data_IF_904622727423
#
_entry.id   IF_904622727423
#
_cell.length_a   1.000
_cell.length_b   1.000
_cell.length_c   1.000
_cell.angle_alpha   90.00
_cell.angle_beta   90.00
_cell.angle_gamma   90.00
#
_symmetry.space_group_name_H-M   'P 1'
#
loop_
_entity.id
_entity.type
_entity.pdbx_description
1 polymer ?
#
# COMPACT_ATOMS: atom_id res chain seq x y z
N UNK A 1 -21.37 -11.23 0.80
CA UNK A 1 -21.05 -10.79 -0.61
C UNK A 1 -19.21 -11.05 -1.15
N UNK A 2 -19.06 -11.35 -2.26
CA UNK A 2 -17.90 -11.64 -3.08
C UNK A 2 -16.77 -10.96 -2.78
N UNK A 3 -15.47 -11.80 -2.66
CA UNK A 3 -14.09 -10.85 -2.78
C UNK A 3 -13.27 -11.44 -3.40
N UNK A 4 -11.67 -10.73 -3.18
CA UNK A 4 -10.86 -11.58 -4.01
C UNK A 4 -10.78 -13.30 -3.79
N UNK A 5 -11.11 -13.45 -2.88
CA UNK A 5 -11.21 -14.96 -2.44
C UNK A 5 -11.75 -16.07 -3.42
N UNK A 6 -13.03 -15.25 -3.61
CA UNK A 6 -13.88 -15.64 -4.67
C UNK A 6 -13.57 -15.72 -6.28
N UNK A 7 -13.10 -14.09 -6.56
CA UNK A 7 -12.85 -13.94 -7.89
C UNK A 7 -11.53 -15.25 -8.15
N UNK A 8 -10.54 -15.87 -7.19
CA UNK A 8 -9.19 -17.03 -7.22
C UNK A 8 -10.68 -17.85 -7.39
N UNK A 9 -11.28 -18.77 -6.65
CA UNK A 9 -12.42 -19.59 -6.99
C UNK A 9 -12.80 -19.72 -7.88
N UNK A 10 -13.06 -18.40 -8.25
CA UNK A 10 -14.71 -18.56 -9.82
C UNK A 10 -13.64 -18.26 -10.68
N UNK A 11 -11.91 -17.68 -11.09
CA UNK A 11 -11.50 -17.87 -12.61
C UNK A 11 -9.88 -18.27 -12.29
N UNK A 12 -9.52 -18.67 -11.28
CA UNK A 12 -8.15 -19.24 -10.45
C UNK A 12 -8.15 -20.77 -11.82
N UNK A 13 -9.30 -20.91 -12.75
CA UNK A 13 -8.88 -22.46 -13.58
C UNK A 13 -8.90 -21.21 -14.85
N UNK A 14 -9.01 -20.06 -15.48
CA UNK A 14 -8.97 -19.28 -16.91
C UNK A 14 -7.29 -19.04 -16.84
N UNK A 15 -6.44 -19.76 -17.58
CA UNK A 15 -5.40 -19.25 -17.89
C UNK A 15 -5.12 -17.59 -17.99
N UNK A 16 -4.18 -16.58 -18.44
CA UNK A 16 -3.78 -15.55 -19.39
C UNK A 16 -4.12 -15.75 -20.53
N UNK A 17 -3.91 -17.01 -21.02
CA UNK A 17 -4.30 -16.53 -22.42
C UNK A 17 -5.86 -16.74 -23.73
N UNK A 18 -6.34 -17.24 -21.92
CA UNK A 18 -8.02 -17.63 -22.20
C UNK A 18 -8.78 -15.90 -22.01
N UNK A 19 -8.00 -15.79 -20.73
CA UNK A 19 -8.32 -14.39 -20.19
C UNK A 19 -7.50 -13.30 -19.71
N UNK A 20 -7.27 -12.33 -20.58
CA UNK A 20 -6.30 -11.51 -20.16
C UNK A 20 -6.02 -11.24 -18.67
N UNK A 21 -4.80 -10.36 -18.76
CA UNK A 21 -4.36 -9.94 -17.07
C UNK A 21 -5.33 -8.90 -16.81
N UNK A 22 -6.02 -8.63 -15.79
CA UNK A 22 -7.27 -7.64 -15.25
C UNK A 22 -6.38 -6.99 -13.87
N UNK A 23 -7.43 -5.67 -12.90
CA UNK A 23 -7.41 -5.21 -12.75
C UNK A 23 -7.24 -5.86 -10.82
N UNK A 24 -8.48 -7.33 -10.84
CA UNK A 24 -8.24 -7.83 -9.86
C UNK A 24 -6.89 -8.95 -9.49
N UNK A 25 -6.51 -9.55 -10.96
CA UNK A 25 -4.76 -9.97 -11.08
C UNK A 25 -3.73 -9.23 -10.45
N UNK A 26 -4.03 -8.20 -11.08
CA UNK A 26 -3.11 -6.91 -10.38
C UNK A 26 -3.43 -6.46 -8.63
N UNK A 27 -4.41 -6.59 -8.13
CA UNK A 27 -4.75 -6.58 -6.45
C UNK A 27 -4.25 -7.85 -5.72
N UNK A 28 -4.36 -8.68 -6.55
CA UNK A 28 -3.78 -10.23 -5.86
C UNK A 28 -1.97 -10.15 -5.55
N UNK A 29 -1.44 -9.81 -6.96
CA UNK A 29 -0.79 -9.19 -7.14
C UNK A 29 0.36 -8.32 -6.23
N UNK A 30 -0.44 -7.17 -5.71
CA UNK A 30 -0.02 -6.36 -5.05
C UNK A 30 -0.20 -6.51 -3.71
N UNK A 31 -0.93 -7.80 -3.49
CA UNK A 31 -1.24 -7.71 -1.79
C UNK A 31 -0.27 -8.53 -1.44
N UNK A 32 0.15 -10.01 -1.96
CA UNK A 32 1.10 -10.32 -1.78
C UNK A 32 2.82 -10.48 -1.78
N UNK A 33 2.85 -8.99 -2.48
CA UNK A 33 4.03 -8.07 -2.18
C UNK A 33 4.20 -7.69 -0.63
N UNK A 34 2.79 -8.00 0.67
CA UNK A 34 3.46 -7.45 1.84
C UNK A 34 3.72 -9.28 2.62
N UNK A 35 3.88 -10.37 1.80
CA UNK A 35 4.46 -11.56 2.01
C UNK A 35 5.60 -10.96 2.84
N UNK A 36 6.56 -12.14 3.69
CA UNK A 36 7.66 -11.58 4.76
C UNK A 36 8.67 -12.57 4.02
N UNK A 37 9.02 -12.25 3.05
CA UNK A 37 9.78 -13.11 2.09
C UNK A 37 11.30 -13.17 2.09
N UNK A 38 11.95 -12.39 3.18
CA UNK A 38 13.50 -12.22 3.37
C UNK A 38 13.91 -13.27 3.59
N UNK A 39 14.80 -13.47 2.98
CA UNK A 39 16.02 -14.59 2.76
C UNK A 39 15.12 -15.76 2.47
N UNK A 40 13.92 -15.84 1.29
CA UNK A 40 13.36 -16.52 0.62
C UNK A 40 13.54 -16.53 -1.09
N UNK A 41 13.42 -14.95 -1.23
CA UNK A 41 13.15 -14.50 -2.54
C UNK A 41 14.44 -13.93 -2.91
N UNK A 42 15.09 -14.27 -3.64
CA UNK A 42 16.33 -13.26 -4.13
C UNK A 42 16.06 -13.28 -5.74
N UNK A 43 17.39 -12.78 -6.44
CA UNK A 43 16.87 -12.34 -8.01
C UNK A 43 16.78 -13.87 -8.61
N UNK A 44 16.62 -15.07 -8.13
CA UNK A 44 16.59 -16.73 -8.66
C UNK A 44 15.08 -16.74 -8.85
N UNK A 45 14.29 -15.94 -9.89
CA UNK A 45 12.75 -16.78 -9.64
C UNK A 45 12.22 -18.26 -9.20
N UNK A 46 11.31 -17.85 -8.62
CA UNK A 46 10.88 -19.17 -8.15
C UNK A 46 9.20 -19.21 -8.23
N UNK A 47 8.27 -20.17 -8.05
CA UNK A 47 7.32 -20.55 -8.92
C UNK A 47 6.04 -19.83 -7.20
N UNK A 48 4.75 -19.15 -7.66
CA UNK A 48 3.83 -19.36 -6.41
C UNK A 48 3.81 -20.48 -5.46
N UNK A 49 3.45 -21.81 -6.33
CA UNK A 49 3.68 -22.82 -5.34
C UNK A 49 4.56 -23.48 -4.24
N UNK A 50 6.18 -23.12 -5.06
CA UNK A 50 7.30 -23.54 -4.59
C UNK A 50 7.48 -21.93 -3.16
N UNK A 51 7.01 -20.77 -3.31
CA UNK A 51 7.09 -19.66 -2.30
C UNK A 51 5.80 -19.97 -1.09
N UNK A 52 4.94 -20.57 -1.56
CA UNK A 52 3.27 -20.82 -0.50
C UNK A 52 4.56 -22.12 0.11
N UNK A 53 4.91 -23.17 -0.49
CA UNK A 53 5.85 -24.01 0.37
C UNK A 53 6.58 -23.50 1.45
N UNK A 54 7.82 -22.89 0.74
CA UNK A 54 8.82 -22.27 1.48
C UNK A 54 8.23 -21.52 3.09
N UNK A 55 7.33 -20.61 2.78
CA UNK A 55 6.91 -19.43 4.01
C UNK A 55 6.03 -20.39 4.94
N UNK A 56 5.26 -21.56 4.23
CA UNK A 56 4.32 -22.52 5.06
C UNK A 56 5.47 -23.11 6.09
N UNK A 57 6.62 -23.48 5.41
CA UNK A 57 8.03 -24.28 6.29
C UNK A 57 8.08 -23.12 7.27
N UNK A 58 8.30 -22.25 7.25
CA UNK A 58 8.96 -21.25 8.22
C UNK A 58 7.46 -20.94 9.47
N UNK A 59 7.94 -21.33 10.84
CA UNK A 59 7.25 -21.23 11.98
C UNK A 59 6.67 -19.57 12.14
N UNK A 60 8.04 -18.90 11.86
CA UNK A 60 8.05 -17.28 12.20
C UNK A 60 6.97 -16.29 11.51
N UNK A 61 6.50 -17.15 9.92
CA UNK A 61 5.72 -16.48 8.87
C UNK A 61 5.31 -16.01 9.54
N UNK A 62 3.80 -16.46 10.28
CA UNK A 62 2.88 -16.12 11.01
C UNK A 62 3.11 -15.04 11.62
N UNK A 63 4.24 -14.80 12.59
CA UNK A 63 4.23 -13.96 13.37
C UNK A 63 4.59 -12.34 12.33
N UNK A 64 5.42 -12.72 11.29
CA UNK A 64 5.41 -11.83 10.72
C UNK A 64 4.36 -11.13 9.59
N UNK A 65 3.41 -11.52 9.35
CA UNK A 65 2.27 -11.20 8.56
C UNK A 65 1.48 -9.81 9.20
N UNK A 66 1.05 -9.18 7.86
CA UNK A 66 0.82 -8.14 8.94
C UNK A 66 -1.00 -8.32 8.69
N UNK A 67 -1.50 -9.12 7.69
CA UNK A 67 -2.31 -9.80 7.74
C UNK A 67 -2.70 -11.40 7.81
N UNK A 68 -3.21 -12.25 8.70
CA UNK A 68 -3.47 -14.12 8.68
C UNK A 68 -4.12 -14.10 6.77
N UNK A 69 -4.94 -13.42 6.15
CA UNK A 69 -5.54 -13.57 4.96
C UNK A 69 -4.52 -13.46 3.60
N UNK A 70 -3.28 -12.60 3.97
CA UNK A 70 -2.26 -13.19 3.40
C UNK A 70 -1.29 -14.36 2.87
N UNK A 71 -1.11 -15.01 3.60
CA UNK A 71 -0.30 -16.27 3.53
C UNK A 71 -2.02 -17.21 2.78
N UNK A 72 -3.17 -17.04 3.11
CA UNK A 72 -4.13 -17.78 2.69
C UNK A 72 -4.04 -17.34 1.07
N UNK A 73 -4.39 -16.33 0.89
CA UNK A 73 -4.41 -15.62 -0.45
C UNK A 73 -3.20 -16.39 -1.51
N UNK A 74 -2.08 -16.51 -0.73
CA UNK A 74 -0.96 -17.23 -1.40
C UNK A 74 -1.26 -18.42 -1.76
N UNK A 75 -1.36 -19.33 -1.14
CA UNK A 75 -2.11 -20.26 -1.06
C UNK A 75 -3.26 -20.84 -2.17
N UNK A 76 -3.98 -19.83 -1.95
CA UNK A 76 -5.50 -19.95 -3.17
C UNK A 76 -4.68 -19.71 -4.71
N UNK A 77 -3.52 -18.44 -4.67
CA UNK A 77 -3.26 -18.45 -6.36
C UNK A 77 -2.35 -19.49 -6.44
N UNK A 78 -1.73 -19.90 -5.41
CA UNK A 78 -0.60 -21.08 -5.78
C UNK A 78 -1.40 -22.34 -6.58
N UNK A 79 -2.60 -22.44 -5.84
CA UNK A 79 -3.31 -23.84 -6.05
C UNK A 79 -4.37 -23.58 -7.62
N UNK A 80 -4.49 -22.04 -8.36
CA UNK A 80 -5.18 -22.27 -9.26
C UNK A 80 -4.33 -22.46 -10.41
N UNK A 81 -4.84 -22.26 -11.70
CA UNK A 81 -3.96 -22.84 -12.65
C UNK A 81 -4.08 -21.53 -13.39
N UNK A 82 -4.60 -20.38 -12.76
CA UNK A 82 -4.51 -19.08 -13.73
C UNK A 82 -2.44 -18.34 -12.73
N UNK A 83 -2.99 -18.57 -11.59
CA UNK A 83 -1.54 -17.71 -11.22
C UNK A 83 -0.17 -18.72 -10.37
N UNK A 84 -0.79 -19.88 -9.97
CA UNK A 84 0.55 -21.13 -9.95
C UNK A 84 1.67 -21.25 -11.43
N UNK A 85 1.50 -20.56 -12.20
CA UNK A 85 2.47 -20.68 -13.63
C UNK A 85 3.54 -18.88 -13.48
N UNK A 86 2.87 -17.99 -12.60
CA UNK A 86 3.46 -16.85 -12.41
C UNK A 86 4.70 -16.92 -11.26
N UNK A 87 5.87 -16.22 -11.58
CA UNK A 87 7.02 -17.00 -10.96
C UNK A 87 7.55 -14.79 -10.02
N UNK A 88 7.93 -15.57 -9.02
CA UNK A 88 8.35 -14.19 -8.12
C UNK A 88 10.10 -14.26 -7.83
N UNK A 89 10.26 -12.99 -7.81
CA UNK A 89 11.97 -12.86 -7.88
C UNK A 89 12.74 -11.25 -7.22
N UNK A 90 13.37 -11.04 -6.90
CA UNK A 90 13.87 -9.54 -6.73
C UNK A 90 13.48 -9.04 -5.58
N UNK A 91 13.20 -9.65 -4.64
CA UNK A 91 12.14 -9.28 -3.28
C UNK A 91 13.69 -8.49 -2.51
N UNK A 92 13.01 -6.77 -2.20
CA UNK A 92 13.58 -6.41 -1.30
C UNK A 92 12.63 -5.37 0.28
N UNK A 93 13.27 -5.09 1.00
CA UNK A 93 12.82 -5.22 2.27
C UNK A 93 13.59 -4.75 3.02
N UNK A 94 13.53 -3.05 3.04
CA UNK A 94 14.45 -1.92 3.66
C UNK A 94 13.67 -1.20 4.63
N UNK A 95 14.51 -0.68 5.44
CA UNK A 95 13.62 -0.34 6.98
C UNK A 95 15.18 0.19 7.49
N UNK A 96 14.79 1.39 6.95
CA UNK A 96 16.42 2.62 7.82
C UNK A 96 15.75 3.59 8.35
N UNK A 97 16.33 3.38 9.40
CA UNK A 97 15.57 4.40 11.10
C UNK A 97 16.41 6.06 10.57
N UNK A 98 17.62 6.08 10.73
CA UNK A 98 18.23 7.31 9.99
C UNK A 98 18.11 7.83 8.98
N UNK A 99 17.50 7.13 7.95
CA UNK A 99 16.84 8.03 6.58
C UNK A 99 15.18 7.85 6.85
N UNK A 100 14.42 7.45 7.50
CA UNK A 100 13.53 7.42 7.70
C UNK A 100 12.41 6.22 6.66
N UNK A 101 13.19 5.29 5.65
CA UNK A 101 12.92 4.87 4.74
C UNK A 101 12.05 3.68 5.40
N UNK A 102 11.04 3.31 4.96
CA UNK A 102 10.28 1.81 5.00
C UNK A 102 10.33 1.12 3.53
N UNK A 103 10.78 0.90 2.66
CA UNK A 103 10.79 0.53 0.97
C UNK A 103 10.72 -0.66 0.98
N UNK A 104 9.51 -1.39 0.37
CA UNK A 104 9.82 -3.11 -0.42
C UNK A 104 8.91 -3.02 -1.44
N UNK A 105 9.44 -3.77 -2.48
CA UNK A 105 9.00 -4.41 -3.32
C UNK A 105 9.84 -5.73 -3.64
N UNK A 106 8.74 -6.55 -4.87
CA UNK A 106 8.87 -7.85 -5.58
C UNK A 106 8.70 -7.57 -6.96
N UNK A 107 9.20 -8.63 -7.60
CA UNK A 107 8.98 -8.75 -9.44
C UNK A 107 8.11 -9.70 -9.31
N UNK A 108 6.96 -9.88 -10.36
CA UNK A 108 6.48 -11.37 -10.65
C UNK A 108 6.91 -11.47 -12.29
N UNK A 109 6.96 -12.37 -12.70
CA UNK A 109 7.13 -12.98 -14.25
C UNK A 109 5.96 -13.59 -14.42
N UNK A 110 4.94 -12.89 -15.65
CA UNK A 110 4.07 -13.51 -16.07
C UNK A 110 4.35 -14.66 -17.29
N UNK A 111 3.56 -15.14 -17.42
CA UNK A 111 3.75 -16.52 -18.52
C UNK A 111 3.69 -15.96 -19.54
N UNK A 112 3.58 -14.53 -20.21
CA UNK A 112 4.02 -14.21 -21.81
C UNK A 112 5.30 -13.27 -21.17
N UNK A 113 5.68 -13.48 -20.26
CA UNK A 113 7.43 -13.04 -20.16
C UNK A 113 7.27 -11.34 -19.47
N UNK A 114 5.85 -10.77 -19.77
CA UNK A 114 5.81 -9.44 -18.99
C UNK A 114 6.12 -9.26 -17.60
N UNK A 115 6.65 -7.90 -17.26
CA UNK A 115 7.07 -8.37 -15.57
C UNK A 115 5.90 -6.99 -14.83
N UNK A 116 5.20 -7.79 -13.73
CA UNK A 116 4.65 -7.09 -12.81
C UNK A 116 5.63 -6.54 -11.38
N UNK A 117 5.63 -5.20 -11.34
CA UNK A 117 6.55 -4.87 -10.29
C UNK A 117 5.45 -4.78 -9.46
N UNK A 118 5.53 -5.10 -8.09
CA UNK A 118 4.70 -4.67 -7.07
C UNK A 118 5.49 -4.17 -6.13
N UNK A 119 4.90 -2.88 -5.92
CA UNK A 119 5.55 -2.09 -4.60
C UNK A 119 4.37 -2.33 -3.28
N UNK A 120 5.26 -2.66 -2.32
CA UNK A 120 4.39 -2.83 -0.94
C UNK A 120 4.40 -1.28 -0.44
N UNK A 121 3.07 -1.33 0.31
CA UNK A 121 2.19 -0.30 0.95
C UNK A 121 2.97 -0.23 2.51
N UNK A 122 3.10 0.75 3.24
CA UNK A 122 3.28 0.24 4.89
C UNK A 122 3.04 -0.55 5.31
N UNK A 123 4.16 -0.96 6.39
CA UNK A 123 3.97 -1.89 7.31
C UNK A 123 3.54 -1.62 8.50
N UNK A 124 4.01 -2.55 9.93
CA UNK A 124 2.92 -2.04 11.08
C UNK A 124 3.79 -0.65 11.69
N UNK A 125 5.30 -0.44 10.87
CA UNK A 125 6.47 0.16 12.14
C UNK A 125 6.05 1.42 12.23
N UNK A 126 6.48 2.14 13.45
CA UNK A 126 6.24 3.51 13.07
C UNK A 126 7.38 4.27 12.40
N UNK A 127 8.20 4.13 11.21
CA UNK A 127 8.81 4.71 10.73
C UNK A 127 8.23 4.60 9.46
N UNK A 128 7.45 3.69 8.73
CA UNK A 128 6.38 3.33 8.03
C UNK A 128 5.72 4.30 7.80
N UNK A 129 4.79 4.74 9.44
CA UNK A 129 3.89 5.55 9.53
C UNK A 129 4.50 7.05 8.79
N UNK A 130 5.44 7.45 9.83
CA UNK A 130 6.39 8.99 9.92
C UNK A 130 6.53 8.99 8.14
N UNK A 131 7.03 8.32 7.40
CA UNK A 131 7.56 8.36 5.98
C UNK A 131 5.68 8.73 5.09
N UNK A 132 4.53 8.27 5.85
CA UNK A 132 3.23 7.93 4.75
C UNK A 132 3.04 9.63 5.33
N UNK A 133 3.34 10.27 6.14
CA UNK A 133 2.87 11.34 6.54
C UNK A 133 4.09 12.10 6.09
N UNK A 134 4.69 12.16 5.88
CA UNK A 134 5.91 13.12 5.00
C UNK A 134 5.67 13.12 3.72
N UNK A 135 4.70 12.26 3.41
CA UNK A 135 4.28 12.14 1.27
C UNK A 135 3.56 13.11 1.47
N UNK A 136 2.38 13.31 2.47
CA UNK A 136 1.37 14.23 2.06
C UNK A 136 2.33 16.35 1.65
N UNK A 137 3.41 16.09 2.45
CA UNK A 137 4.20 17.21 1.91
C UNK A 137 5.63 17.65 1.78
N UNK A 138 6.40 16.41 1.49
CA UNK A 138 7.69 15.99 0.88
C UNK A 138 7.64 15.35 -0.14
N UNK A 139 8.11 15.95 -1.23
CA UNK A 139 8.18 14.89 -2.44
C UNK A 139 9.69 15.26 -3.33
N UNK A 140 10.62 14.68 -3.70
CA UNK A 140 10.07 12.89 -3.23
C UNK A 140 10.86 12.93 -1.80
N UNK A 141 9.64 11.22 -1.33
CA UNK A 141 10.23 10.53 -0.14
C UNK A 141 11.26 9.51 -0.55
N UNK A 142 12.44 9.26 0.94
CA UNK A 142 12.97 8.18 0.38
C UNK A 142 13.00 6.62 -0.27
N UNK A 143 11.69 6.41 0.02
CA UNK A 143 10.84 5.24 -0.49
C UNK A 143 10.59 5.66 -2.15
N UNK A 144 9.96 7.10 -2.58
CA UNK A 144 9.58 7.24 -3.51
C UNK A 144 10.99 6.87 -4.39
N UNK A 145 12.39 7.49 -4.19
CA UNK A 145 13.50 7.60 -4.93
C UNK A 145 14.32 5.73 -4.80
N UNK A 146 13.88 4.82 -3.84
CA UNK A 146 14.09 3.63 -3.99
C UNK A 146 13.25 2.93 -4.81
N UNK A 147 12.22 3.40 -5.13
CA UNK A 147 10.90 2.82 -6.12
C UNK A 147 11.65 2.51 -7.77
N UNK A 148 12.06 4.48 -8.03
CA UNK A 148 12.37 4.40 -9.37
C UNK A 148 13.89 3.49 -9.30
N UNK A 149 14.68 3.59 -8.44
CA UNK A 149 15.90 2.57 -8.55
C UNK A 149 15.63 0.99 -8.77
N UNK A 150 14.02 0.61 -7.68
CA UNK A 150 14.05 -0.51 -7.96
C UNK A 150 13.55 -1.01 -9.43
N UNK A 151 12.77 -0.06 -10.37
CA UNK A 151 12.25 -0.42 -11.08
C UNK A 151 13.19 -0.11 -12.20
N UNK A 152 14.15 1.02 -12.40
CA UNK A 152 15.75 0.68 -12.97
C UNK A 152 16.36 -0.65 -13.36
N UNK A 153 16.38 -1.19 -11.68
CA UNK A 153 16.93 -2.33 -11.92
C UNK A 153 16.39 -3.69 -12.65
N UNK A 154 14.77 -3.95 -12.16
CA UNK A 154 14.26 -4.89 -13.17
C UNK A 154 14.11 -4.77 -14.58
N UNK A 155 14.00 -3.29 -14.90
CA UNK A 155 13.98 -3.23 -16.38
C UNK A 155 15.26 -3.45 -16.91
N UNK A 156 16.42 -3.65 -16.43
CA UNK A 156 17.81 -3.82 -17.23
C UNK A 156 17.73 -5.20 -17.23
N UNK A 157 16.91 -6.47 -16.59
CA UNK A 157 16.93 -7.68 -16.59
C UNK A 157 15.73 -8.40 -17.59
N UNK A 158 15.41 -7.33 -18.19
CA UNK A 158 14.36 -7.68 -19.35
C UNK A 158 14.20 -6.94 -20.79
N UNK A 159 13.91 -7.36 -21.59
CA UNK A 159 13.20 -6.44 -22.71
C UNK A 159 12.03 -5.99 -23.04
N UNK A 160 11.20 -7.30 -22.27
CA UNK A 160 9.92 -7.08 -22.27
C UNK A 160 8.91 -6.09 -21.58
N UNK A 161 7.71 -6.17 -22.15
CA UNK A 161 6.56 -4.56 -21.24
C UNK A 161 6.57 -5.14 -19.69
N UNK A 162 6.56 -4.22 -19.07
CA UNK A 162 6.31 -4.29 -17.73
C UNK A 162 4.81 -3.26 -17.34
N UNK A 163 4.31 -3.63 -16.46
CA UNK A 163 3.35 -3.07 -15.38
C UNK A 163 3.81 -3.09 -14.26
N UNK A 164 3.48 -1.88 -13.85
CA UNK A 164 3.23 -1.83 -12.11
C UNK A 164 2.35 -1.81 -10.84
N UNK A 165 2.27 -1.55 -9.73
CA UNK A 165 1.37 -1.75 -8.98
C UNK A 165 1.43 -1.46 -7.53
N UNK A 166 0.77 -1.14 -6.78
CA UNK A 166 0.50 -1.40 -5.27
C UNK A 166 -0.61 -1.26 -4.32
N UNK A 167 -0.38 -1.20 -3.17
CA UNK A 167 -1.53 -0.89 -2.51
C UNK A 167 -1.21 -0.07 -1.63
N UNK A 168 -1.93 1.26 -0.94
CA UNK A 168 -1.62 2.11 -0.39
C UNK A 168 -0.81 2.90 -0.53
N UNK A 169 0.86 3.28 0.14
CA UNK A 169 2.24 3.90 0.07
C UNK A 169 2.64 3.06 -1.40
N UNK A 170 2.19 1.87 -1.90
CA UNK A 170 2.56 1.33 -2.76
C UNK A 170 1.92 1.63 -4.10
N UNK A 171 1.17 2.23 -4.14
CA UNK A 171 0.03 2.71 -5.29
C UNK A 171 0.78 3.85 -5.81
N UNK A 172 1.09 4.94 -4.62
CA UNK A 172 1.94 5.96 -4.83
C UNK A 172 3.13 5.95 -5.28
N UNK A 173 3.90 4.70 -4.83
CA UNK A 173 5.41 4.64 -5.28
C UNK A 173 5.16 4.02 -6.68
N UNK A 174 4.56 2.96 -6.91
CA UNK A 174 4.28 2.67 -8.51
C UNK A 174 4.14 3.55 -9.25
N UNK A 175 2.94 4.77 -9.12
CA UNK A 175 2.48 5.61 -9.78
C UNK A 175 4.16 6.52 -10.12
N UNK A 176 4.79 6.84 -8.83
CA UNK A 176 6.28 8.13 -8.87
C UNK A 176 7.07 7.09 -9.64
N UNK A 177 7.22 5.84 -10.16
CA UNK A 177 8.62 5.26 -10.29
C UNK A 177 7.86 5.25 -11.66
N UNK A 178 7.15 5.01 -12.24
CA UNK A 178 6.39 5.39 -13.63
C UNK A 178 6.92 6.85 -13.81
N UNK A 179 6.79 7.76 -13.45
CA UNK A 179 6.63 9.27 -13.46
C UNK A 179 8.52 9.50 -13.71
N UNK A 180 8.58 8.99 -12.89
CA UNK A 180 10.49 9.33 -12.55
C UNK A 180 11.26 8.27 -12.71
N UNK A 181 10.96 7.38 -14.22
CA UNK A 181 12.13 6.15 -13.86
C UNK A 181 12.48 6.89 -15.72
N UNK A 182 13.66 6.34 -16.41
CA UNK A 182 14.18 7.01 -17.64
C UNK A 182 13.14 6.42 -18.59
N UNK A 183 13.09 7.53 -19.79
CA UNK A 183 12.55 7.33 -20.97
C UNK A 183 12.08 6.20 -21.47
N UNK A 184 13.21 5.47 -21.66
CA UNK A 184 13.60 4.04 -22.04
C UNK A 184 12.66 3.21 -21.38
N UNK A 185 12.77 2.84 -20.45
CA UNK A 185 11.81 2.40 -19.25
C UNK A 185 10.58 2.79 -19.09
N UNK A 186 9.65 4.10 -19.43
CA UNK A 186 8.82 4.38 -19.17
C UNK A 186 8.31 4.20 -20.41
N UNK A 187 8.73 3.89 -21.23
CA UNK A 187 8.11 3.62 -22.66
C UNK A 187 7.78 2.53 -22.78
N UNK A 188 8.41 1.30 -22.32
CA UNK A 188 7.63 0.31 -21.69
C UNK A 188 6.25 -0.29 -20.77
N UNK A 189 6.28 0.41 -19.84
CA UNK A 189 5.46 0.25 -19.19
C UNK A 189 3.85 0.57 -19.95
N UNK A 190 3.26 -0.60 -19.86
CA UNK A 190 1.77 -0.75 -20.00
C UNK A 190 0.66 -0.42 -19.12
N UNK A 191 1.01 -0.16 -18.24
CA UNK A 191 -0.15 -0.40 -17.30
C UNK A 191 0.17 0.18 -15.71
N UNK A 192 0.01 1.07 -14.71
CA UNK A 192 0.11 1.31 -13.50
C UNK A 192 -0.93 0.90 -12.34
N UNK A 193 -1.25 -0.06 -11.49
CA UNK A 193 -2.33 -0.17 -11.04
C UNK A 193 -1.84 0.81 -9.64
N UNK A 194 -2.84 1.47 -9.31
CA UNK A 194 -3.27 2.14 -7.85
C UNK A 194 -4.31 1.88 -7.24
N UNK A 195 -4.26 1.00 -5.99
CA UNK A 195 -4.67 0.97 -5.18
C UNK A 195 -5.04 1.44 -3.98
N UNK A 196 -5.89 2.34 -3.87
CA UNK A 196 -5.99 3.21 -2.52
C UNK A 196 -5.10 3.88 -2.00
N UNK A 197 -4.07 4.04 -2.97
CA UNK A 197 -2.82 4.85 -2.82
C UNK A 197 -2.61 6.73 -2.86
N UNK A 198 -2.55 7.07 -1.89
CA UNK A 198 -2.53 9.05 -1.87
C UNK A 198 -1.84 9.55 -3.15
N UNK A 199 -2.57 10.04 -3.83
CA UNK A 199 -2.21 11.35 -4.70
C UNK A 199 -0.95 11.93 -4.74
N UNK A 200 -0.77 13.48 -5.71
CA UNK A 200 0.52 14.28 -5.30
C UNK A 200 0.10 15.39 -5.05
N UNK A 201 1.24 16.05 -4.71
CA UNK A 201 1.50 17.68 -5.03
C UNK A 201 0.96 18.47 -6.45
N UNK A 202 0.91 19.37 -6.38
CA UNK A 202 1.10 19.54 -7.61
C UNK A 202 2.16 19.68 -8.90
N UNK A 203 3.26 19.88 -8.16
CA UNK A 203 4.17 20.22 -8.38
C UNK A 203 4.91 18.91 -8.90
N UNK A 204 4.25 17.76 -8.64
CA UNK A 204 4.69 16.36 -9.15
C UNK A 204 3.59 16.56 -10.55
N UNK A 205 2.41 16.64 -10.13
CA UNK A 205 1.19 16.67 -11.46
C UNK A 205 1.99 17.04 -12.87
N UNK A 206 2.18 18.28 -12.52
CA UNK A 206 2.84 19.25 -13.56
C UNK A 206 4.33 18.66 -13.74
N UNK A 207 4.83 17.52 -13.96
CA UNK A 207 6.09 17.30 -14.41
C UNK A 207 5.81 16.48 -15.51
N UNK A 208 6.49 16.68 -16.53
CA UNK A 208 6.27 15.88 -17.93
C UNK A 208 5.91 14.28 -18.08
N UNK A 209 6.90 13.96 -16.97
CA UNK A 209 7.20 12.41 -16.66
C UNK A 209 5.88 12.06 -16.02
N UNK A 210 5.03 12.97 -15.34
CA UNK A 210 3.27 12.53 -14.81
C UNK A 210 3.19 12.17 -15.68
N UNK A 211 2.84 13.43 -16.85
CA UNK A 211 1.79 13.99 -17.64
C UNK A 211 2.33 12.17 -18.91
N UNK A 212 3.19 11.90 -19.13
CA UNK A 212 3.73 10.79 -19.53
C UNK A 212 2.94 9.51 -19.60
N UNK A 213 2.95 9.35 -18.25
CA UNK A 213 2.67 8.50 -16.97
C UNK A 213 0.71 8.33 -17.37
N UNK A 214 0.20 9.25 -17.23
CA UNK A 214 -0.86 9.49 -16.61
C UNK A 214 -2.22 8.50 -17.16
N UNK A 215 -1.91 8.75 -18.38
CA UNK A 215 -3.01 7.92 -19.28
C UNK A 215 -2.88 6.26 -18.96
N UNK A 216 -1.83 5.66 -18.04
CA UNK A 216 -1.72 4.20 -17.84
C UNK A 216 -2.18 4.36 -16.64
N UNK A 217 -2.29 4.93 -16.03
CA UNK A 217 -2.88 5.18 -14.61
C UNK A 217 -4.02 4.30 -14.47
N UNK A 218 -4.45 3.44 -13.51
CA UNK A 218 -5.49 2.86 -13.03
C UNK A 218 -5.81 2.61 -11.48
N UNK A 219 -6.38 3.80 -11.06
CA UNK A 219 -6.51 4.11 -9.88
C UNK A 219 -8.13 3.44 -9.16
N UNK A 220 -7.95 3.01 -8.49
CA UNK A 220 -9.50 2.24 -7.68
C UNK A 220 -9.25 2.87 -6.19
N UNK A 221 -10.29 3.37 -5.84
CA UNK A 221 -10.66 3.89 -4.54
C UNK A 221 -11.93 3.37 -3.80
N UNK A 222 -12.43 3.20 -2.60
CA UNK A 222 -13.31 2.38 -2.30
C UNK A 222 -14.24 3.73 -1.70
N UNK A 223 -15.50 3.66 -1.99
CA UNK A 223 -16.45 4.53 -2.10
C UNK A 223 -16.46 5.45 -0.48
N UNK A 224 -15.88 5.08 0.35
CA UNK A 224 -15.34 6.15 1.81
C UNK A 224 -13.80 6.67 1.69
N UNK A 225 -13.40 6.08 0.78
CA UNK A 225 -11.51 6.58 0.90
C UNK A 225 -11.39 7.55 1.65
N UNK A 226 -10.29 7.85 2.50
CA UNK A 226 -10.08 8.39 3.06
C UNK A 226 -8.14 8.66 2.90
N UNK A 227 -7.22 7.44 2.65
CA UNK A 227 -5.85 7.27 2.11
C UNK A 227 -6.24 7.73 0.45
N UNK A 228 -6.47 7.09 -0.16
CA UNK A 228 -6.59 7.33 -1.95
C UNK A 228 -7.64 8.98 -2.41
N UNK A 229 -7.81 9.35 -1.35
CA UNK A 229 -8.51 10.70 -1.34
C UNK A 229 -7.27 11.89 -1.41
N UNK A 230 -5.97 11.41 -0.54
CA UNK A 230 -5.20 12.33 -0.25
C UNK A 230 -4.80 13.14 -1.13
N UNK A 231 -4.15 14.46 -0.99
CA UNK A 231 -3.59 14.91 -1.84
C UNK A 231 -4.18 14.99 -3.88
N UNK A 232 -3.73 15.23 -4.98
CA UNK A 232 -4.17 15.34 -6.33
C UNK A 232 -3.91 14.31 -7.04
N UNK A 233 -5.13 13.86 -7.89
CA UNK A 233 -4.99 13.20 -8.90
C UNK A 233 -5.36 13.63 -10.18
N UNK A 234 -4.96 13.43 -11.35
CA UNK A 234 -5.35 13.82 -12.42
C UNK A 234 -5.88 13.14 -13.06
N UNK A 235 -5.60 11.61 -13.56
CA UNK A 235 -5.76 10.40 -13.48
C UNK A 235 -7.34 10.38 -12.77
N UNK A 236 -8.00 9.48 -14.06
CA UNK A 236 -9.62 9.35 -13.64
C UNK A 236 -9.61 8.04 -12.23
N UNK A 237 -10.00 8.27 -11.31
CA UNK A 237 -10.26 7.19 -10.72
C UNK A 237 -11.50 6.28 -10.40
N UNK A 238 -11.30 5.18 -10.17
CA UNK A 238 -12.79 4.37 -10.33
C UNK A 238 -13.23 4.06 -8.61
N UNK A 239 -14.12 4.02 -8.57
CA UNK A 239 -14.72 3.76 -7.18
C UNK A 239 -15.17 2.59 -7.19
N UNK A 240 -14.58 1.89 -6.01
CA UNK A 240 -14.88 0.51 -5.57
C UNK A 240 -15.85 0.12 -4.81
N UNK A 241 -16.79 -0.54 -4.89
CA UNK A 241 -17.95 -0.81 -3.36
C UNK A 241 -16.91 -1.96 -2.16
N UNK A 242 -16.56 -1.26 -1.12
CA UNK A 242 -16.32 -2.26 -0.15
C UNK A 242 -17.34 -2.68 1.34
N UNK A 243 -17.43 -3.43 1.48
CA UNK A 243 -18.62 -4.10 3.00
C UNK A 243 -18.07 -3.54 4.23
N UNK A 244 -16.81 -2.74 4.17
CA UNK A 244 -16.74 -1.96 5.67
C UNK A 244 -17.08 -0.67 5.01
N UNK A 245 -16.89 0.41 6.23
CA UNK A 245 -16.93 1.48 6.13
C UNK A 245 -15.91 2.71 6.84
N UNK A 246 -15.79 3.58 6.52
CA UNK A 246 -14.39 4.61 6.98
C UNK A 246 -12.94 3.98 6.70
N UNK A 247 -12.79 4.19 7.52
CA UNK A 247 -11.13 3.90 7.20
C UNK A 247 -10.40 2.05 7.32
N UNK A 248 -11.74 1.38 7.63
CA UNK A 248 -12.03 -0.19 7.43
C UNK A 248 -11.66 -0.54 6.17
N UNK A 249 -12.24 0.25 5.21
CA UNK A 249 -12.68 0.32 3.94
C UNK A 249 -11.12 -0.11 2.91
N UNK A 250 -9.98 0.56 3.37
CA UNK A 250 -8.65 0.27 2.95
C UNK A 250 -8.38 -1.08 2.99
N UNK A 251 -8.69 -2.05 3.57
CA UNK A 251 -8.42 -3.23 3.53
C UNK A 251 -9.08 -4.07 2.16
N UNK A 252 -8.30 -4.37 1.32
CA UNK A 252 -8.69 -4.72 0.17
C UNK A 252 -9.49 -6.23 0.14
N UNK A 253 -9.28 -6.89 1.28
CA UNK A 253 -9.90 -8.12 1.37
C UNK A 253 -11.62 -7.67 1.66
N UNK A 254 -12.30 -6.70 2.10
CA UNK A 254 -13.24 -6.09 2.03
C UNK A 254 -13.78 -5.39 0.82
N UNK A 255 -13.20 -5.68 -0.38
CA UNK A 255 -13.76 -4.98 -1.70
C UNK A 255 -14.51 -6.03 -2.52
N UNK A 256 -15.68 -5.59 -3.14
CA UNK A 256 -16.32 -6.94 -3.57
C UNK A 256 -16.03 -6.33 -5.03
N UNK A 257 -16.55 -8.02 -5.39
CA UNK A 257 -16.25 -8.87 -6.74
C UNK A 257 -17.10 -8.71 -7.65
N UNK A 258 -16.94 -8.53 -8.86
CA UNK A 258 -17.97 -8.96 -9.57
C UNK A 258 -17.47 -9.87 -10.91
N UNK A 259 -17.80 -11.19 -10.64
CA UNK A 259 -17.08 -12.01 -11.55
C UNK A 259 -15.32 -11.46 -12.22
N UNK A 260 -15.12 -11.01 -12.92
CA UNK A 260 -14.19 -10.61 -13.55
C UNK A 260 -13.79 -9.03 -13.41
N UNK A 261 -14.34 -8.29 -12.77
CA UNK A 261 -13.72 -7.11 -12.30
C UNK A 261 -14.24 -6.79 -10.37
N UNK A 262 -13.44 -5.63 -10.04
CA UNK A 262 -14.45 -4.72 -8.83
C UNK A 262 -15.64 -4.56 -8.99
N UNK A 263 -16.64 -4.69 -8.07
CA UNK A 263 -17.65 -3.67 -7.78
C UNK A 263 -18.00 -2.36 -7.88
N UNK A 264 -18.14 -1.89 -9.07
CA UNK A 264 -17.97 -0.15 -9.35
C UNK A 264 -19.06 0.56 -8.65
N UNK A 265 -18.89 2.06 -8.54
CA UNK A 265 -19.71 2.77 -8.04
C UNK A 265 -19.47 3.96 -8.92
N UNK A 266 -20.93 5.04 -8.79
CA UNK A 266 -20.59 6.23 -9.58
C UNK A 266 -19.72 7.17 -8.63
N UNK A 267 -19.98 6.98 -7.51
CA UNK A 267 -19.26 8.24 -6.85
C UNK A 267 -18.86 7.65 -5.61
N UNK A 268 -17.73 8.48 -4.98
CA UNK A 268 -17.70 8.56 -3.28
C UNK A 268 -18.40 8.83 -2.44
N UNK A 269 -18.61 8.44 -1.48
CA UNK A 269 -19.69 9.41 -0.58
C UNK A 269 -19.38 10.69 -0.20
N UNK A 270 -20.43 11.17 0.42
CA UNK A 270 -20.55 12.79 0.74
C UNK A 270 -19.61 12.65 2.01
N UNK A 271 -19.10 11.53 2.77
CA UNK A 271 -18.77 11.40 4.18
C UNK A 271 -16.95 11.37 3.35
N UNK A 272 -16.77 10.87 3.00
CA UNK A 272 -15.30 10.82 1.91
C UNK A 272 -14.57 12.20 1.44
N UNK A 273 -15.91 12.69 0.87
CA UNK A 273 -15.61 14.36 0.58
C UNK A 273 -15.55 15.52 1.20
N UNK A 274 -16.12 15.31 2.20
CA UNK A 274 -15.94 16.18 3.75
C UNK A 274 -14.63 16.15 4.24
N UNK A 275 -14.22 14.92 4.60
CA UNK A 275 -13.37 14.41 5.19
C UNK A 275 -11.69 14.93 4.77
N UNK A 276 -11.74 14.57 3.04
CA UNK A 276 -11.27 14.73 2.06
C UNK A 276 -10.91 16.38 2.50
N UNK A 277 -11.89 17.33 2.37
CA UNK A 277 -11.85 18.57 1.94
C UNK A 277 -11.31 19.54 3.68
N UNK A 278 -12.03 18.53 4.61
CA UNK A 278 -11.29 18.72 5.82
C UNK A 278 -9.86 18.83 6.53
N UNK A 279 -9.88 17.79 5.32
CA UNK A 279 -8.19 17.48 5.51
C UNK A 279 -7.12 18.08 4.86
N UNK A 280 -7.77 18.29 3.57
CA UNK A 280 -6.80 19.40 2.98
C UNK A 280 -6.71 20.76 3.23
N UNK A 281 -8.01 21.06 3.49
CA UNK A 281 -8.13 22.71 4.25
C UNK A 281 -7.04 22.84 5.45
N UNK A 282 -6.94 21.78 6.48
CA UNK A 282 -6.42 21.76 7.44
C UNK A 282 -4.66 21.80 7.38
N UNK A 283 -4.61 21.18 6.18
CA UNK A 283 -3.23 20.88 5.65
C UNK A 283 -2.70 22.26 5.06
N UNK A 284 -3.60 22.09 4.12
CA UNK A 284 -3.41 23.74 3.24
C UNK A 284 -3.30 24.84 4.23
N UNK A 285 -3.04 25.20 5.72
CA UNK A 285 -3.59 25.94 6.71
C UNK A 285 -2.48 26.24 7.15
N UNK A 286 -1.59 24.94 7.07
CA UNK A 286 0.02 24.74 7.47
C UNK A 286 0.89 25.30 6.34
N UNK A 287 2.36 25.81 6.62
CA UNK A 287 3.68 25.76 5.87
C UNK A 287 3.90 24.56 5.96
N UNK A 288 4.62 24.43 4.85
CA UNK A 288 5.30 23.02 4.43
C UNK A 288 6.20 22.59 6.05
N UNK A 289 7.23 23.77 6.72
CA UNK A 289 7.92 23.60 7.76
C UNK A 289 6.84 23.15 9.02
N UNK A 290 6.14 23.63 9.16
CA UNK A 290 4.81 23.59 9.51
C UNK A 290 4.39 22.07 10.19
N UNK A 291 4.10 21.55 8.82
CA UNK A 291 3.88 20.17 8.24
C UNK A 291 4.80 19.32 9.28
N UNK A 292 5.92 19.36 8.86
CA UNK A 292 7.14 18.59 9.07
C UNK A 292 7.61 18.73 10.45
N UNK A 293 7.44 19.99 10.99
CA UNK A 293 7.68 20.08 12.53
C UNK A 293 6.24 19.14 13.43
N UNK A 294 5.03 19.51 12.81
CA UNK A 294 3.92 18.32 13.25
C UNK A 294 4.23 16.62 13.44
N UNK A 295 4.81 16.64 11.97
CA UNK A 295 5.11 15.18 11.91
C UNK A 295 6.24 14.40 13.10
N UNK A 296 7.33 15.69 12.93
CA UNK A 296 7.95 15.02 13.55
C UNK A 296 7.73 15.06 15.29
N UNK A 297 7.06 16.45 15.67
CA UNK A 297 7.00 15.95 16.88
C UNK A 297 6.16 14.22 17.31
N UNK A 298 4.63 14.34 16.62
CA UNK A 298 3.91 13.20 16.69
C UNK A 298 4.76 11.78 16.32
N UNK A 299 5.75 11.88 15.86
CA UNK A 299 6.84 10.22 16.09
C UNK A 299 7.50 10.46 16.87
N UNK A 300 8.60 11.50 17.48
CA UNK A 300 8.91 11.57 18.67
C UNK A 300 7.76 11.44 19.89
N UNK A 301 6.68 12.05 19.87
CA UNK A 301 5.53 11.55 20.80
C UNK A 301 5.41 10.06 21.33
N UNK A 302 5.53 9.63 19.82
CA UNK A 302 5.22 7.73 19.74
C UNK A 302 6.39 6.69 20.38
N UNK A 303 7.79 7.49 19.79
CA UNK A 303 8.60 6.87 19.83
C UNK A 303 9.57 6.73 21.45
N UNK A 304 8.78 8.03 22.44
CA UNK A 304 8.82 7.85 24.14
C UNK A 304 7.93 6.61 24.31
N UNK A 305 7.11 6.29 23.77
CA UNK A 305 6.20 4.95 24.21
C UNK A 305 7.34 3.83 24.77
N UNK A 306 8.55 3.61 23.38
CA UNK A 306 9.13 2.56 23.69
C UNK A 306 8.85 1.72 22.49
N UNK A 307 7.69 2.03 22.12
CA UNK A 307 7.39 1.41 20.25
C UNK A 307 7.80 1.10 19.80
N UNK A 308 7.61 0.07 18.82
CA UNK A 308 9.00 0.44 17.39
C UNK A 308 7.28 0.07 16.17
N UNK A 309 6.31 -0.25 16.65
CA UNK A 309 5.05 -0.91 15.53
C UNK A 309 3.91 -0.08 16.71
N UNK A 310 3.07 -0.07 15.28
CA UNK A 310 1.39 -0.04 15.84
C UNK A 310 0.74 -0.96 17.27
N UNK A 311 0.69 -1.90 16.56
CA UNK A 311 0.31 -3.03 17.77
C UNK A 311 1.06 -2.60 18.77
N UNK A 312 2.20 -2.82 19.34
CA UNK A 312 3.08 -2.67 20.34
C UNK A 312 2.63 -1.40 21.18
N UNK A 313 2.06 0.03 20.36
CA UNK A 313 1.81 0.69 21.39
C UNK A 313 0.41 0.53 21.56
N UNK A 314 -0.81 -0.34 20.93
CA UNK A 314 -1.85 -0.91 21.26
C UNK A 314 -1.50 -1.77 22.51
N UNK A 315 -0.85 -2.57 22.71
CA UNK A 315 -0.67 -4.06 23.64
C UNK A 315 -0.60 -3.26 24.48
N UNK A 316 0.09 -2.10 24.56
CA UNK A 316 0.46 -0.95 25.94
C UNK A 316 -0.22 -0.11 26.41
N UNK A 317 -1.12 0.24 25.97
CA UNK A 317 -2.48 1.11 25.67
C UNK A 317 -2.19 1.88 26.54
N UNK A 318 -2.31 1.92 28.05
CA UNK A 318 -1.90 2.44 29.55
C UNK A 318 -0.71 3.32 29.43
N UNK A 319 0.31 2.53 29.41
CA UNK A 319 1.73 2.88 29.71
C UNK A 319 2.00 4.13 28.18
N UNK A 320 1.54 3.29 27.03
CA UNK A 320 1.75 4.59 26.05
C UNK A 320 1.31 5.94 25.56
N UNK A 321 -0.48 6.06 26.41
CA UNK A 321 -1.15 6.82 26.14
C UNK A 321 -0.62 7.85 27.41
N UNK A 322 -0.07 7.57 28.45
CA UNK A 322 0.23 8.35 29.95
C UNK A 322 1.77 8.77 29.06
N UNK A 323 2.78 7.72 28.49
CA UNK A 323 3.96 8.69 27.80
C UNK A 323 3.54 9.71 26.59
N UNK A 324 2.44 9.35 26.03
CA UNK A 324 2.07 10.48 24.91
C UNK A 324 1.67 11.60 25.74
N UNK A 325 0.72 11.58 26.74
CA UNK A 325 0.43 12.79 27.25
C UNK A 325 1.21 13.47 28.08
N UNK A 326 2.17 12.92 28.39
CA UNK A 326 3.51 13.27 29.31
C UNK A 326 4.45 14.41 28.51
N UNK A 327 4.63 13.80 27.12
CA UNK A 327 5.48 14.09 26.13
C UNK A 327 4.84 15.46 25.21
N UNK A 328 3.39 15.58 24.91
CA UNK A 328 2.48 16.48 24.85
C UNK A 328 2.21 17.81 25.56
N UNK A 329 2.55 17.08 26.91
CA UNK A 329 1.85 18.31 27.83
C UNK A 329 3.49 19.35 27.70
N UNK A 330 4.84 19.14 26.94
CA UNK A 330 5.84 19.83 26.93
C UNK A 330 5.32 20.77 25.69
N UNK A 331 4.41 20.64 24.96
CA UNK A 331 4.17 21.20 23.95
C UNK A 331 3.47 22.68 23.89
N UNK A 332 3.13 23.30 23.39
CA UNK A 332 2.15 24.79 23.31
C UNK A 332 1.59 24.51 23.33
N UNK A 333 0.11 25.18 23.20
CA UNK A 333 -1.38 24.67 23.53
C UNK A 333 -2.46 24.13 22.04
N UNK A 334 -1.56 24.87 20.94
CA UNK A 334 -1.65 24.81 19.30
C UNK A 334 -1.27 23.79 19.06
N UNK A 335 0.47 23.13 19.32
CA UNK A 335 0.76 22.38 18.80
C UNK A 335 0.33 20.96 19.29
N UNK A 336 0.11 20.93 20.72
CA UNK A 336 -0.81 20.12 21.39
C UNK A 336 -1.90 19.55 20.92
N UNK A 337 -2.82 20.18 20.37
CA UNK A 337 -4.42 20.20 19.89
C UNK A 337 -4.10 19.75 18.47
N UNK A 338 -3.30 19.76 17.80
CA UNK A 338 -2.37 19.32 16.50
C UNK A 338 -1.88 18.11 16.18
N UNK A 339 -0.99 17.72 17.31
CA UNK A 339 -0.32 16.38 17.72
C UNK A 339 -1.48 15.36 18.13
N UNK A 340 -2.52 15.63 18.95
CA UNK A 340 -3.57 15.15 19.56
C UNK A 340 -4.74 14.49 18.91
N UNK A 341 -4.78 15.38 17.30
CA UNK A 341 -5.30 15.38 16.27
C UNK A 341 -5.09 14.37 15.19
N UNK A 342 -3.93 14.27 15.23
CA UNK A 342 -3.21 13.27 14.04
C UNK A 342 -3.01 12.09 14.78
N UNK A 343 -2.53 11.79 16.27
CA UNK A 343 -2.43 10.57 17.00
C UNK A 343 -3.75 10.25 16.94
N UNK A 344 -4.86 10.77 17.08
CA UNK A 344 -6.44 9.76 16.95
C UNK A 344 -6.63 9.49 15.51
N UNK A 345 -6.37 10.26 14.47
CA UNK A 345 -6.59 9.93 13.41
C UNK A 345 -5.28 8.53 12.87
N UNK A 346 -4.30 8.39 13.21
CA UNK A 346 -3.23 7.24 13.55
C UNK A 346 -4.00 6.05 13.96
N UNK A 347 -4.72 6.85 15.29
CA UNK A 347 -5.14 5.45 16.00
C UNK A 347 -6.31 4.70 15.42
N UNK A 348 -7.21 5.81 14.45
CA UNK A 348 -8.47 5.18 14.07
C UNK A 348 -7.91 4.77 12.61
N UNK A 349 -6.92 4.63 12.10
CA UNK A 349 -6.83 3.91 11.06
C UNK A 349 -6.12 2.67 11.54
N UNK A 350 -5.44 2.61 12.32
CA UNK A 350 -4.56 1.07 12.70
C UNK A 350 -5.65 0.52 13.13
N UNK A 351 -6.91 0.84 13.60
CA UNK A 351 -7.71 -0.06 14.74
C UNK A 351 -8.46 -0.49 13.25
N UNK A 352 -9.16 0.03 12.16
CA UNK A 352 -9.61 -0.16 11.22
C UNK A 352 -8.64 -1.35 10.87
N UNK A 353 -7.34 -1.81 10.01
CA UNK A 353 -6.74 -2.73 10.10
C UNK A 353 -6.78 -3.53 10.61
N UNK A 354 -6.56 -3.71 12.11
CA UNK A 354 -7.03 -4.73 12.74
C UNK A 354 -8.09 -5.42 13.53
N UNK A 355 -9.01 -4.98 13.32
CA UNK A 355 -10.59 -4.76 13.67
C UNK A 355 -11.25 -6.02 12.77
N UNK A 356 -10.66 -6.54 12.01
CA UNK A 356 -10.97 -7.76 10.50
C UNK A 356 -10.50 -9.02 11.56
N UNK A 357 -9.18 -9.24 12.36
CA UNK A 357 -8.50 -10.51 13.03
C UNK A 357 -9.34 -10.86 14.17
N UNK A 358 -10.15 -9.58 14.86
CA UNK A 358 -10.66 -10.55 16.18
C UNK A 358 -12.31 -10.79 15.76
N UNK A 359 -13.13 -10.36 14.62
CA UNK A 359 -13.80 -10.93 14.47
C UNK A 359 -14.26 -12.39 13.81
N UNK A 360 -13.46 -13.36 13.27
CA UNK A 360 -13.33 -14.35 12.67
C UNK A 360 -13.04 -15.39 14.13
N UNK A 361 -12.13 -14.88 15.14
CA UNK A 361 -11.92 -15.99 15.90
C UNK A 361 -13.22 -16.36 17.01
N UNK A 362 -14.43 -15.20 16.97
CA UNK A 362 -15.52 -15.22 17.56
C UNK A 362 -16.18 -16.12 17.22
N UNK A 363 -15.92 -16.28 15.90
CA UNK A 363 -17.23 -17.91 14.96
C UNK A 363 -16.61 -18.56 14.59
N UNK A 364 -15.60 -19.42 15.28
CA UNK A 364 -14.67 -20.94 14.92
C UNK A 364 -15.36 -21.80 16.60
#
# INVERSE_FOLDING_TARGET
MANIFDYIAWRGDLRFDFRPFNELDGLVLCRMSYLPCDGILGEEPMSLPELADALSARPETEERLIRPDDIRLLKAAAESERFRVIYACNYVNQIELETQTQFSALCYILEDGRRFVAFRGTDTTLVGWKEDFNMAFICPVPAQLSAVKYLELIAVGTDGALMLGGHSKGGNLAVYAGAFCSDAVQQRIELVYNFDGPGFDQKILDQPGYEAICPRVRTFVPQSSVVGMLLGHEEQYTVVHSQETGLTQHNIYTWDVERESLSYLDTVTQGSRFIDRTLKDWLAGMSVEQRAVLVDTVYEVMQQTGARTVPELKANWFGSTRAMIRAAGALSEDDRRSVMRMLRLLMQSAIGELSGADKETAKA
#
